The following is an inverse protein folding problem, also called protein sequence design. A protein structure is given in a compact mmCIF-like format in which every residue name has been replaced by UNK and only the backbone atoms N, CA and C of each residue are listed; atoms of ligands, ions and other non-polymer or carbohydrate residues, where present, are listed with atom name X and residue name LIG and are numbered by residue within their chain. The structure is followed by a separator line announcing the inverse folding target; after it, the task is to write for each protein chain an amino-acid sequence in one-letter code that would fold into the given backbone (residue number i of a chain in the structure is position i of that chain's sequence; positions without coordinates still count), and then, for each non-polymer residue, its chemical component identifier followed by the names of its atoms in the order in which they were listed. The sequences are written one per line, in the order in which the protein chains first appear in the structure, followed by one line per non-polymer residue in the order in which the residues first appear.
data_IF_868702609868
#
_entry.id   IF_868702609868
#
_cell.length_a   1.000
_cell.length_b   1.000
_cell.length_c   1.000
_cell.angle_alpha   90.00
_cell.angle_beta   90.00
_cell.angle_gamma   90.00
#
_symmetry.space_group_name_H-M   'P 1'
#
loop_
_entity.id
_entity.type
_entity.pdbx_description
1 polymer ?
#
# COMPACT_ATOMS: atom_id res chain seq x y z
N UNK A 1 -6.77 -21.16 -5.70
CA UNK A 1 -6.61 -19.94 -5.19
C UNK A 1 -5.20 -20.02 -4.48
N UNK A 2 -4.63 -18.99 -4.64
CA UNK A 2 -3.13 -18.82 -3.69
C UNK A 2 -4.07 -18.14 -2.34
N UNK A 3 -2.88 -18.09 -1.64
CA UNK A 3 -3.15 -17.14 -0.17
C UNK A 3 -3.21 -15.47 -0.27
N UNK A 4 -2.48 -14.97 -1.09
CA UNK A 4 -3.08 -13.62 -1.36
C UNK A 4 -4.45 -13.51 -1.92
N UNK A 5 -5.24 -14.28 -3.06
CA UNK A 5 -6.74 -14.07 -3.11
C UNK A 5 -7.37 -14.75 -2.19
N UNK A 6 -7.06 -15.71 -1.35
CA UNK A 6 -7.74 -15.71 0.24
C UNK A 6 -7.88 -14.91 0.87
N UNK A 7 -6.88 -14.48 0.98
CA UNK A 7 -6.80 -12.73 1.90
C UNK A 7 -8.15 -12.02 1.54
N UNK A 8 -7.36 -11.43 0.46
CA UNK A 8 -8.33 -10.84 -0.36
C UNK A 8 -9.81 -10.82 -0.58
N UNK A 9 -10.22 -12.26 -1.45
CA UNK A 9 -11.51 -12.13 -0.45
C UNK A 9 -12.50 -12.50 0.53
N UNK A 10 -11.75 -12.91 1.49
CA UNK A 10 -12.23 -13.05 2.89
C UNK A 10 -12.43 -11.73 3.31
N UNK A 11 -12.05 -10.55 3.21
CA UNK A 11 -11.59 -9.16 3.48
C UNK A 11 -12.99 -8.61 2.34
N UNK A 12 -13.25 -9.00 1.80
CA UNK A 12 -14.09 -9.09 0.56
C UNK A 12 -15.96 -9.21 0.59
N UNK A 13 -15.87 -10.52 1.76
CA UNK A 13 -16.78 -11.48 1.85
C UNK A 13 -17.25 -10.93 2.89
N UNK A 14 -16.30 -9.87 4.25
CA UNK A 14 -16.82 -9.73 5.65
C UNK A 14 -17.02 -8.33 5.64
N UNK A 15 -17.49 -7.86 4.05
CA UNK A 15 -17.90 -6.53 3.55
C UNK A 15 -17.05 -5.65 4.31
N UNK A 16 -15.90 -5.46 4.39
CA UNK A 16 -14.80 -4.50 4.90
C UNK A 16 -13.87 -4.16 3.34
N UNK A 17 -13.85 -4.34 1.81
CA UNK A 17 -13.32 -4.32 0.63
C UNK A 17 -14.44 -4.46 -0.26
N UNK A 18 -14.80 -3.67 -1.07
CA UNK A 18 -16.18 -3.42 -2.05
C UNK A 18 -15.62 -2.70 -2.97
N UNK A 19 -15.10 -1.56 -2.77
CA UNK A 19 -14.87 -0.82 -4.50
C UNK A 19 -13.89 -0.98 -5.14
N UNK A 20 -14.43 -1.27 -6.45
CA UNK A 20 -14.06 -2.38 -7.47
C UNK A 20 -12.35 -1.97 -7.65
N UNK A 21 -11.78 -0.20 -7.95
CA UNK A 21 -10.45 -0.08 -7.72
C UNK A 21 -9.66 -0.50 -6.82
N UNK A 22 -10.22 -0.38 -5.72
CA UNK A 22 -9.49 -0.47 -4.36
C UNK A 22 -9.34 -2.11 -4.34
N UNK A 23 -10.00 -3.06 -4.68
CA UNK A 23 -9.83 -4.64 -4.70
C UNK A 23 -9.03 -4.84 -6.01
N UNK A 24 -9.06 -4.07 -7.04
CA UNK A 24 -7.53 -4.01 -8.20
C UNK A 24 -6.20 -3.47 -7.45
N UNK A 25 -6.17 -2.75 -6.74
CA UNK A 25 -4.91 -1.89 -6.27
C UNK A 25 -4.88 -3.53 -5.10
N UNK A 26 -5.16 -3.51 -4.52
CA UNK A 26 -4.94 -5.35 -3.49
C UNK A 26 -4.70 -6.56 -4.49
N UNK A 27 -4.62 -6.79 -5.44
CA UNK A 27 -4.50 -7.29 -6.21
C UNK A 27 -3.17 -7.43 -7.26
N UNK A 28 -3.06 -5.91 -7.65
CA UNK A 28 -1.92 -5.80 -8.45
C UNK A 28 -0.50 -5.27 -7.16
N UNK A 29 -1.19 -4.89 -6.16
CA UNK A 29 0.06 -4.57 -4.99
C UNK A 29 0.40 -5.65 -4.24
N UNK A 30 1.10 -6.51 -4.45
CA UNK A 30 1.54 -7.75 -3.72
C UNK A 30 2.14 -6.95 -2.02
N UNK A 31 0.98 -7.45 -1.09
CA UNK A 31 2.08 -7.44 0.29
C UNK A 31 2.98 -7.88 0.48
N UNK A 32 3.54 -9.52 0.44
CA UNK A 32 4.90 -9.87 0.51
C UNK A 32 5.84 -9.14 0.08
N UNK A 33 5.76 -8.31 -0.80
CA UNK A 33 6.85 -7.29 -1.40
C UNK A 33 7.17 -6.25 -0.75
N UNK A 34 6.28 -5.83 0.76
CA UNK A 34 6.73 -5.18 1.40
C UNK A 34 6.79 -5.22 3.25
N UNK A 35 6.87 -7.02 3.52
CA UNK A 35 7.65 -7.37 4.47
C UNK A 35 9.05 -7.69 4.87
N UNK A 36 9.20 -7.49 5.90
CA UNK A 36 10.81 -8.06 6.32
C UNK A 36 10.83 -9.79 5.85
N UNK A 37 11.67 -10.51 5.08
CA UNK A 37 12.62 -12.12 4.75
C UNK A 37 11.91 -12.86 5.56
N UNK A 38 11.66 -12.63 6.70
CA UNK A 38 11.22 -13.82 8.38
C UNK A 38 10.22 -13.48 8.15
N UNK A 39 9.01 -12.50 7.10
CA UNK A 39 7.98 -12.75 8.30
C UNK A 39 7.28 -13.14 6.85
N UNK A 40 7.76 -13.55 5.53
CA UNK A 40 7.23 -13.42 3.91
C UNK A 40 6.34 -14.41 4.33
N UNK A 41 6.19 -15.96 5.19
CA UNK A 41 5.00 -16.66 5.57
C UNK A 41 4.00 -16.55 5.92
N UNK A 42 4.20 -15.39 6.50
CA UNK A 42 2.76 -14.47 7.52
C UNK A 42 2.45 -13.00 6.41
N UNK A 43 3.05 -12.92 5.46
CA UNK A 43 2.82 -11.82 4.45
C UNK A 43 1.17 -11.63 4.62
N UNK A 44 0.31 -12.88 4.06
CA UNK A 44 -1.21 -13.10 4.02
C UNK A 44 -2.03 -13.25 4.94
N UNK A 45 -1.70 -13.12 6.12
CA UNK A 45 -2.04 -13.14 7.35
C UNK A 45 -2.42 -11.83 7.65
N UNK A 46 -3.95 -12.00 7.88
CA UNK A 46 -4.72 -10.97 8.71
C UNK A 46 -4.55 -10.24 9.74
N UNK A 47 -3.59 -9.84 10.23
CA UNK A 47 -2.70 -9.06 10.97
C UNK A 47 -1.60 -8.26 10.92
N UNK A 48 -1.25 -7.55 12.20
CA UNK A 48 -0.18 -6.57 11.27
C UNK A 48 1.33 -7.62 11.67
N UNK A 49 2.90 -7.26 10.93
CA UNK A 49 3.65 -8.07 11.15
C UNK A 49 4.50 -6.83 11.36
N UNK A 50 5.49 -7.49 12.11
CA UNK A 50 6.90 -6.83 12.44
C UNK A 50 7.73 -5.86 10.87
N UNK A 51 8.31 -4.48 10.94
CA UNK A 51 8.90 -4.05 9.60
C UNK A 51 10.54 -3.41 10.40
N UNK A 52 10.56 -3.53 11.59
CA UNK A 52 11.82 -3.01 12.55
C UNK A 52 11.21 -1.94 13.40
N UNK A 53 12.14 -1.16 14.18
CA UNK A 53 12.16 0.33 15.00
C UNK A 53 10.74 0.13 15.92
N UNK A 54 10.20 -1.02 16.07
CA UNK A 54 9.41 -0.98 16.94
C UNK A 54 7.28 -0.78 16.01
N UNK A 55 8.12 -0.69 15.03
CA UNK A 55 6.97 -0.65 13.56
C UNK A 55 6.23 -1.65 13.04
N UNK A 56 5.22 -1.97 12.86
CA UNK A 56 4.45 -2.89 11.90
C UNK A 56 3.70 -2.45 10.57
N UNK A 57 4.19 -3.58 9.19
CA UNK A 57 3.15 -3.12 8.65
C UNK A 57 1.76 -3.31 9.10
N UNK A 58 0.82 -2.42 8.67
CA UNK A 58 -0.80 -2.68 9.04
C UNK A 58 -1.47 -3.99 8.45
N UNK A 59 -2.25 -3.98 9.60
CA UNK A 59 -2.99 -5.20 8.84
C UNK A 59 -4.22 -4.94 7.68
N UNK A 60 -4.07 -5.54 7.24
CA UNK A 60 -4.68 -5.40 5.68
C UNK A 60 -6.13 -5.09 5.96
N UNK A 61 -7.13 -6.04 6.90
CA UNK A 61 -8.64 -5.37 6.65
C UNK A 61 -8.59 -3.74 7.58
N UNK A 62 -7.25 -3.62 8.42
CA UNK A 62 -7.37 -1.91 8.78
C UNK A 62 -7.11 -1.44 8.25
N UNK A 63 -6.37 -1.78 6.54
CA UNK A 63 -5.76 -0.77 4.91
C UNK A 63 -6.95 -0.43 4.34
N UNK A 64 -7.39 -1.49 4.26
CA UNK A 64 -9.04 -1.77 3.71
C UNK A 64 -9.50 -0.81 4.32
N UNK A 65 -9.95 -1.30 5.18
CA UNK A 65 -11.14 0.23 5.55
C UNK A 65 -10.64 0.94 5.50
N UNK A 66 -9.66 1.86 6.16
CA UNK A 66 -8.88 3.07 6.00
C UNK A 66 -9.03 3.85 4.24
N UNK A 67 -9.16 2.60 3.34
CA UNK A 67 -9.19 2.91 1.85
C UNK A 67 -10.57 3.33 1.39
N UNK A 68 -11.08 2.24 1.72
CA UNK A 68 -12.69 2.58 1.60
C UNK A 68 -13.04 3.53 2.11
N UNK A 69 -12.81 4.28 3.46
CA UNK A 69 -13.57 5.62 4.14
C UNK A 69 -12.89 6.78 3.75
N UNK A 70 -11.75 6.96 2.79
CA UNK A 70 -10.76 7.83 2.09
C UNK A 70 -11.56 7.72 0.80
N UNK A 71 -12.28 6.81 0.33
CA UNK A 71 -12.80 6.64 -1.48
C UNK A 71 -11.17 7.34 -2.33
N UNK A 72 -10.43 7.05 -2.62
CA UNK A 72 -9.47 7.71 -2.94
C UNK A 72 -9.86 7.46 -4.55
N UNK A 73 -9.40 8.44 -5.61
CA UNK A 73 -10.12 8.95 -6.71
C UNK A 73 -8.51 8.84 -7.87
N UNK A 74 -9.32 8.28 -9.15
CA UNK A 74 -7.99 9.04 -9.87
C UNK A 74 -7.60 10.27 -9.95
N UNK A 75 -6.24 11.25 -10.40
CA UNK A 75 -6.15 12.27 -10.75
C UNK A 75 -5.60 12.92 -9.27
N UNK A 76 -6.07 12.19 -8.36
CA UNK A 76 -5.93 13.39 -6.87
C UNK A 76 -4.59 13.25 -6.25
N UNK A 77 -4.29 14.12 -5.14
CA UNK A 77 -2.79 14.07 -4.60
C UNK A 77 -3.12 13.82 -3.07
N UNK A 78 -2.54 13.03 -2.41
CA UNK A 78 -2.60 12.68 -1.33
C UNK A 78 -1.35 12.34 -0.65
N UNK A 79 -1.69 12.95 0.44
CA UNK A 79 -0.43 12.88 1.98
C UNK A 79 -0.84 11.48 2.62
N UNK A 80 0.08 10.80 2.64
CA UNK A 80 0.80 9.33 3.40
C UNK A 80 1.30 10.01 4.38
N UNK A 81 1.06 9.89 5.52
CA UNK A 81 2.05 10.22 7.17
C UNK A 81 2.12 8.66 7.75
N UNK A 82 3.68 8.64 7.72
CA UNK A 82 3.89 7.40 8.57
C UNK A 82 3.93 6.34 7.53
N UNK A 83 4.95 6.17 6.18
CA UNK A 83 4.82 6.00 4.92
C UNK A 83 5.51 4.12 5.68
N UNK A 84 5.94 3.87 6.77
CA UNK A 84 6.54 2.94 6.85
C UNK A 84 7.06 1.42 6.51
N UNK A 85 6.74 0.49 5.57
CA UNK A 85 6.82 -0.53 4.82
C UNK A 85 6.84 -0.04 3.61
N UNK A 86 5.29 1.10 3.36
CA UNK A 86 5.06 1.62 1.68
C UNK A 86 3.98 1.15 1.02
N UNK A 87 3.72 0.04 1.74
CA UNK A 87 2.42 -0.50 1.07
C UNK A 87 0.86 -0.16 0.98
N UNK A 88 0.61 0.97 2.07
CA UNK A 88 -0.47 1.64 1.86
C UNK A 88 -0.68 3.15 0.51
N UNK A 89 1.27 3.49 0.68
CA UNK A 89 1.87 4.93 -0.35
C UNK A 89 1.86 3.69 -1.98
N UNK A 90 1.77 2.43 -1.86
CA UNK A 90 1.34 1.40 -3.12
C UNK A 90 0.44 1.72 -3.80
N UNK A 91 -0.47 1.44 -2.75
CA UNK A 91 -2.17 0.95 -3.06
C UNK A 91 -2.34 2.39 -3.63
N UNK A 92 -2.38 3.38 -2.78
CA UNK A 92 -2.47 5.06 -3.03
C UNK A 92 -2.44 5.15 -4.63
N UNK A 93 -1.30 5.12 -4.66
CA UNK A 93 -0.48 5.68 -6.11
C UNK A 93 -1.10 4.99 -6.86
N UNK A 94 -1.65 3.54 -7.03
CA UNK A 94 -2.06 2.89 -7.68
C UNK A 94 -3.21 3.08 -8.50
N UNK A 95 -3.82 3.37 -7.21
CA UNK A 95 -5.52 4.15 -7.24
C UNK A 95 -5.38 5.70 -7.97
N UNK A 96 -5.06 6.48 -7.24
CA UNK A 96 -4.99 7.71 -8.01
C UNK A 96 -4.15 8.35 -9.39
N UNK A 97 -3.75 7.35 -9.83
CA UNK A 97 -2.46 6.86 -11.01
C UNK A 97 -3.21 5.87 -12.38
N UNK A 98 -4.59 5.38 -11.77
CA UNK A 98 -5.22 4.37 -12.85
C UNK A 98 -5.51 4.51 -14.24
N UNK A 99 -5.68 5.83 -13.76
CA UNK A 99 -6.28 6.72 -15.12
C UNK A 99 -5.08 7.34 -15.90
N UNK A 100 -4.63 7.51 -16.98
CA UNK A 100 -3.84 7.55 -17.52
C UNK A 100 -3.47 9.04 -18.28
N UNK A 101 -5.01 9.41 -18.70
CA UNK A 101 -5.31 10.75 -18.95
C UNK A 101 -5.56 11.97 -18.35
N UNK A 102 -5.66 11.68 -16.81
CA UNK A 102 -5.38 12.37 -15.83
C UNK A 102 -3.95 12.79 -15.71
N UNK A 103 -3.85 13.85 -15.65
CA UNK A 103 -2.03 14.49 -15.36
C UNK A 103 -2.28 15.08 -13.97
N UNK A 104 -1.20 14.96 -13.45
CA UNK A 104 -0.97 15.62 -12.17
C UNK A 104 -0.99 14.77 -10.94
N UNK A 105 -1.68 13.47 -10.73
CA UNK A 105 -1.87 12.50 -9.37
C UNK A 105 -0.69 12.70 -8.89
N UNK A 106 -0.30 12.11 -7.43
CA UNK A 106 0.49 12.36 -6.60
C UNK A 106 0.32 11.84 -5.43
N UNK A 107 1.48 10.66 -4.73
CA UNK A 107 1.35 10.51 -3.58
C UNK A 107 2.27 11.47 -2.44
N UNK A 108 2.51 11.78 -2.07
CA UNK A 108 3.20 12.48 -1.55
C UNK A 108 3.68 11.50 0.62
N UNK A 109 4.29 10.88 0.43
CA UNK A 109 4.68 10.19 1.60
C UNK A 109 5.87 10.63 2.55
N UNK A 110 5.85 10.83 4.18
CA UNK A 110 6.99 11.26 4.98
C UNK A 110 6.65 10.06 5.79
N UNK A 111 8.19 9.91 6.64
CA UNK A 111 8.43 9.12 7.57
C UNK A 111 9.74 9.49 7.91
N UNK A 112 9.48 9.23 9.30
CA UNK A 112 10.20 10.08 10.05
C UNK A 112 11.79 9.11 10.50
N UNK A 113 11.66 8.15 10.27
CA UNK A 113 12.57 7.28 10.63
C UNK A 113 13.48 6.94 9.08
N UNK A 114 14.29 7.23 9.59
CA UNK A 114 14.89 7.13 7.59
C UNK A 114 15.19 5.73 7.28
N UNK A 115 15.63 4.85 8.26
CA UNK A 115 15.68 3.36 7.38
C UNK A 115 14.30 2.88 6.91
N UNK A 116 13.43 3.32 7.57
CA UNK A 116 12.06 3.15 7.08
C UNK A 116 11.97 3.66 6.01
N UNK A 117 11.95 4.92 5.83
CA UNK A 117 11.86 5.62 4.54
C UNK A 117 12.46 4.90 3.19
N UNK A 118 14.13 4.58 3.86
CA UNK A 118 14.57 3.72 2.58
C UNK A 118 13.72 2.58 2.29
N UNK A 119 13.16 1.67 3.10
CA UNK A 119 12.92 0.21 2.78
C UNK A 119 11.50 0.85 2.07
N UNK A 120 10.82 1.53 2.01
CA UNK A 120 9.28 1.81 1.73
C UNK A 120 10.27 2.50 -0.08
N UNK A 121 11.30 3.19 0.06
CA UNK A 121 11.87 3.56 -1.33
C UNK A 121 12.17 2.57 -2.42
N UNK A 122 12.53 1.26 -1.52
CA UNK A 122 13.25 0.37 -1.83
C UNK A 122 11.92 -0.86 -2.59
N UNK A 123 11.30 -1.01 -1.62
CA UNK A 123 9.82 -1.36 -1.96
C UNK A 123 9.27 -1.06 -3.06
N UNK A 124 9.08 0.37 -3.16
CA UNK A 124 7.97 1.01 -4.16
C UNK A 124 8.77 1.05 -5.42
N UNK A 125 10.01 0.95 -5.73
CA UNK A 125 10.64 0.45 -6.77
C UNK A 125 10.72 -0.41 -7.74
N UNK A 126 9.84 -1.54 -7.09
CA UNK A 126 9.69 -2.77 -7.50
C UNK A 126 8.42 -2.47 -8.45
N UNK A 127 7.63 -1.70 -7.74
CA UNK A 127 6.69 -1.07 -9.05
C UNK A 127 6.91 -0.03 -9.89
N UNK A 128 7.71 0.45 -10.61
CA UNK A 128 8.00 1.59 -10.84
C UNK A 128 7.56 2.81 -10.34
N UNK A 129 7.04 3.22 -9.48
CA UNK A 129 5.97 4.76 -8.96
C UNK A 129 7.40 5.43 -8.60
N UNK A 130 8.55 5.17 -8.18
CA UNK A 130 9.54 6.52 -8.28
C UNK A 130 9.93 7.13 -9.71
N UNK A 131 10.04 5.96 -10.23
CA UNK A 131 10.49 6.35 -11.85
C UNK A 131 9.35 7.52 -12.42
N UNK A 132 8.24 7.46 -12.26
CA UNK A 132 6.79 8.29 -12.57
C UNK A 132 6.95 9.07 -11.99
N UNK A 133 7.52 9.86 -10.96
CA UNK A 133 7.66 10.98 -10.55
C UNK A 133 6.15 11.44 -9.51
N UNK A 134 5.59 10.36 -9.67
CA UNK A 134 4.51 10.45 -8.79
C UNK A 134 4.32 10.18 -7.14
N UNK A 135 5.52 9.47 -6.76
CA UNK A 135 5.82 10.04 -5.35
C UNK A 135 6.80 10.84 -4.94
N UNK A 136 6.67 11.48 -3.70
CA UNK A 136 7.32 12.48 -3.63
C UNK A 136 7.76 11.79 -1.90
N UNK A 137 8.99 11.81 -1.58
CA UNK A 137 8.80 11.12 -0.02
C UNK A 137 9.67 12.39 0.93
N UNK A 138 8.70 13.23 2.01
CA UNK A 138 9.64 14.02 2.72
C UNK A 138 10.37 13.17 3.92
N UNK A 139 11.43 13.99 4.25
CA UNK A 139 11.98 13.81 5.68
C UNK A 139 11.46 14.97 6.54
#
# INVERSE_FOLDING_TARGET
MNDKNRLVQSIIDGGYLKTPRIIEAFSAIDRADFVLPEYLGGAYGNYPLPIGHNQTISQPLTVAFMLELLDPRPGEKILDIGAGSGWQTALLIHIVGSDPTIAGSNVTAVERIKTLCDFAKNNLKKYGFIKSGRIKFGN
#
